data_IF_871466548637
#
_entry.id   IF_871466548637
#
_cell.length_a   1.000
_cell.length_b   1.000
_cell.length_c   1.000
_cell.angle_alpha   90.00
_cell.angle_beta   90.00
_cell.angle_gamma   90.00
#
_symmetry.space_group_name_H-M   'P 1'
#
loop_
_entity.id
_entity.type
_entity.pdbx_description
1 polymer ?
#
# COMPACT_ATOMS: atom_id res chain seq x y z
N UNK A 1 0.79 -14.62 -6.30
CA UNK A 1 0.83 -13.25 -5.21
C UNK A 1 0.40 -12.00 -5.95
N UNK A 2 -0.14 -11.66 -5.33
CA UNK A 2 -0.97 -9.85 -5.66
C UNK A 2 -0.76 -9.22 -4.40
N UNK A 3 -0.94 -7.85 -4.26
CA UNK A 3 -1.17 -7.14 -2.88
C UNK A 3 -2.83 -7.60 -2.93
N UNK A 4 -3.42 -7.48 -1.53
CA UNK A 4 -4.71 -7.28 -1.11
C UNK A 4 -5.06 -6.08 -1.09
N UNK A 5 -5.39 -5.49 -2.15
CA UNK A 5 -5.95 -3.87 -2.02
C UNK A 5 -6.96 -3.65 -1.54
N UNK A 6 -8.40 -4.41 -0.91
CA UNK A 6 -9.32 -4.23 -0.16
C UNK A 6 -8.63 -4.47 1.51
N UNK A 7 -7.53 -4.82 1.75
CA UNK A 7 -6.52 -4.72 2.89
C UNK A 7 -6.00 -2.77 2.73
N UNK A 8 -5.51 -2.56 1.95
CA UNK A 8 -4.89 -1.86 2.21
C UNK A 8 -6.04 -0.50 1.97
N UNK A 9 -7.01 -0.42 1.66
CA UNK A 9 -7.74 0.28 1.83
C UNK A 9 -8.78 0.37 2.96
N UNK A 10 -8.77 -0.91 3.20
CA UNK A 10 -9.04 -0.89 4.99
C UNK A 10 -8.24 0.17 6.28
N UNK A 11 -6.76 -0.57 5.75
CA UNK A 11 -5.67 0.06 6.50
C UNK A 11 -6.14 1.64 6.36
N UNK A 12 -5.68 2.74 5.20
CA UNK A 12 -6.17 3.78 4.68
C UNK A 12 -7.32 4.08 5.91
N UNK A 13 -8.82 3.81 5.33
CA UNK A 13 -9.85 4.32 6.12
C UNK A 13 -10.08 4.03 7.87
N UNK A 14 -9.50 2.95 8.27
CA UNK A 14 -9.07 3.08 9.85
C UNK A 14 -7.95 4.28 10.34
N UNK A 15 -7.19 4.79 9.63
CA UNK A 15 -6.13 6.06 9.24
C UNK A 15 -6.66 7.23 9.00
N UNK A 16 -7.72 7.45 8.34
CA UNK A 16 -8.29 8.45 7.34
C UNK A 16 -7.53 9.18 6.60
N UNK A 17 -6.45 8.11 6.05
CA UNK A 17 -5.69 8.53 4.89
C UNK A 17 -5.68 8.24 3.35
N UNK A 18 -5.57 9.12 2.99
CA UNK A 18 -5.90 9.10 1.12
C UNK A 18 -4.76 7.80 0.75
N UNK A 19 -4.86 7.91 -0.66
CA UNK A 19 -3.42 7.17 -1.26
C UNK A 19 -2.43 8.09 -1.33
N UNK A 20 -2.49 9.55 -1.48
CA UNK A 20 -1.31 10.66 -1.05
C UNK A 20 -0.63 10.31 0.33
N UNK A 21 -1.38 10.46 0.93
CA UNK A 21 -0.76 9.91 2.58
C UNK A 21 -0.03 9.09 2.49
N UNK A 22 -0.89 7.57 2.03
CA UNK A 22 0.28 6.26 2.18
C UNK A 22 1.38 6.40 1.20
N UNK A 23 1.09 7.15 -0.02
CA UNK A 23 2.65 7.53 -0.85
C UNK A 23 3.82 8.34 0.00
N UNK A 24 3.18 9.26 0.94
CA UNK A 24 4.14 9.87 1.70
C UNK A 24 4.79 9.30 2.53
N UNK A 25 4.09 8.29 3.73
CA UNK A 25 4.34 7.37 4.42
C UNK A 25 5.41 6.61 4.07
N UNK A 26 5.12 6.09 2.64
CA UNK A 26 5.79 4.91 2.05
C UNK A 26 7.12 4.92 1.65
N UNK A 27 7.69 6.64 1.48
CA UNK A 27 8.63 7.52 0.67
C UNK A 27 8.66 6.95 -0.75
N UNK A 28 7.55 6.86 -1.71
CA UNK A 28 7.03 6.17 -2.61
C UNK A 28 6.45 7.65 -3.32
N UNK A 29 6.68 7.90 -4.76
CA UNK A 29 5.99 9.29 -5.53
C UNK A 29 4.80 8.83 -5.82
N UNK A 30 3.30 9.16 -5.45
CA UNK A 30 2.11 9.02 -5.61
C UNK A 30 1.46 8.20 -7.15
N UNK A 31 2.51 8.74 -8.03
CA UNK A 31 2.55 7.88 -9.42
C UNK A 31 2.99 6.57 -9.13
N UNK A 32 3.67 6.27 -8.78
CA UNK A 32 4.33 4.99 -8.63
C UNK A 32 3.61 4.13 -7.96
N UNK A 33 2.96 4.44 -6.15
CA UNK A 33 2.16 4.18 -5.61
C UNK A 33 1.10 3.77 -6.80
N UNK A 34 0.03 4.76 -7.08
CA UNK A 34 -1.23 3.95 -7.89
C UNK A 34 -1.10 3.37 -8.91
N UNK A 35 0.19 3.65 -10.14
CA UNK A 35 0.09 3.40 -11.70
C UNK A 35 0.67 1.84 -11.48
N UNK A 36 1.78 1.77 -10.53
CA UNK A 36 2.49 0.50 -10.46
C UNK A 36 1.55 -0.36 -9.19
N UNK A 37 1.48 -0.14 -7.92
CA UNK A 37 1.32 -0.91 -6.90
C UNK A 37 0.06 -1.48 -6.52
N UNK A 38 -0.87 -0.43 -6.87
CA UNK A 38 -2.16 -0.71 -6.65
C UNK A 38 -3.14 -0.70 -7.87
N UNK A 39 -2.48 -0.18 -9.09
CA UNK A 39 -3.36 -0.97 -10.42
C UNK A 39 -3.04 -2.29 -10.75
N UNK A 40 -1.49 -2.53 -10.92
CA UNK A 40 -1.46 -4.04 -11.02
C UNK A 40 -0.86 -4.71 -10.07
N UNK A 41 -1.25 -4.28 -8.96
CA UNK A 41 -1.28 -5.46 -7.44
C UNK A 41 0.33 -6.06 -7.47
N UNK A 42 0.89 -5.51 -8.40
CA UNK A 42 2.47 -6.08 -7.63
C UNK A 42 2.52 -6.18 -6.26
N UNK A 43 3.22 -7.32 -5.74
CA UNK A 43 4.18 -7.43 -4.38
C UNK A 43 4.70 -6.78 -4.16
N UNK A 44 5.96 -6.14 -5.09
CA UNK A 44 6.87 -4.96 -4.66
C UNK A 44 6.35 -3.96 -3.96
N UNK A 45 5.17 -3.64 -4.04
CA UNK A 45 4.98 -2.67 -3.11
C UNK A 45 4.55 -3.23 -2.11
N UNK A 46 4.36 -4.20 -1.69
CA UNK A 46 4.15 -4.84 -0.03
C UNK A 46 4.83 -4.46 1.19
N UNK A 47 6.31 -4.25 0.86
CA UNK A 47 7.08 -3.96 1.90
C UNK A 47 7.12 -3.00 2.33
N UNK A 48 7.00 -1.43 1.75
CA UNK A 48 7.26 0.18 1.30
C UNK A 48 5.61 0.81 2.02
N UNK A 49 4.65 0.07 1.73
CA UNK A 49 3.04 -0.21 1.98
C UNK A 49 3.06 -0.58 3.21
N UNK A 50 3.29 -1.51 3.65
CA UNK A 50 3.45 -2.80 5.18
C UNK A 50 3.87 -1.68 6.11
N UNK A 51 5.67 -1.17 5.57
CA UNK A 51 6.09 -0.41 6.59
C UNK A 51 5.49 0.99 7.10
N UNK A 52 4.70 1.98 5.72
CA UNK A 52 4.55 3.28 6.22
C UNK A 52 2.69 2.57 7.43
N UNK A 53 2.57 0.96 7.14
CA UNK A 53 1.51 1.06 7.76
C UNK A 53 2.00 0.30 9.54
N UNK A 54 3.24 0.32 9.58
CA UNK A 54 3.82 -0.83 10.71
C UNK A 54 2.86 -2.01 11.10
N UNK A 55 3.08 -2.69 9.59
CA UNK A 55 2.28 -4.03 9.88
C UNK A 55 3.38 -5.26 8.90
N UNK A 56 3.01 -6.61 9.04
CA UNK A 56 3.96 -7.53 8.61
C UNK A 56 3.59 -7.35 6.76
N UNK A 57 4.74 -6.95 5.47
CA UNK A 57 4.45 -7.09 4.15
C UNK A 57 3.53 -8.47 3.93
N UNK A 58 3.00 -9.31 4.59
CA UNK A 58 2.63 -10.88 4.53
C UNK A 58 1.36 -10.47 4.58
N UNK A 59 0.96 -9.96 5.42
CA UNK A 59 -0.57 -9.42 5.49
C UNK A 59 -1.49 -8.54 4.88
N UNK A 60 -0.32 -7.99 3.60
CA UNK A 60 -0.79 -7.31 2.26
C UNK A 60 -0.88 -8.24 1.09
N UNK A 61 -0.18 -9.29 1.29
CA UNK A 61 -0.08 -10.19 0.16
C UNK A 61 -1.33 -11.87 0.38
N UNK A 62 -2.07 -11.79 -1.00
CA UNK A 62 -3.09 -12.76 -1.59
C UNK A 62 -2.59 -13.56 -2.32
#
# INVERSE_FOLDING_TARGET
>A
MKLNIAKINKELKKRRWKNLDLARAAGIKSRQLIEYYLRTGTIKGAEPIAKAFGIDPKDLIK
#
